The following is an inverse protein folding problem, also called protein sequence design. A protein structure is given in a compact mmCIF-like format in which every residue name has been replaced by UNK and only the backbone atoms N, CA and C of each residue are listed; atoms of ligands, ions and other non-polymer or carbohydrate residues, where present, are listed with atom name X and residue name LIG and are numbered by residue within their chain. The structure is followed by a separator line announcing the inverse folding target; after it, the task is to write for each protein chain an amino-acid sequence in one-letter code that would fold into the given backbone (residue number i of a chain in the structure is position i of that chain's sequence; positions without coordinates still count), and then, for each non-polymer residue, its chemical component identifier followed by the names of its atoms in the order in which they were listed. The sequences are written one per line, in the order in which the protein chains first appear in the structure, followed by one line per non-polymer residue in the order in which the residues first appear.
data_IF_947091434790
#
_entry.id   IF_947091434790
#
_cell.length_a   1.000
_cell.length_b   1.000
_cell.length_c   1.000
_cell.angle_alpha   90.00
_cell.angle_beta   90.00
_cell.angle_gamma   90.00
#
_symmetry.space_group_name_H-M   'P 1'
#
loop_
_entity.id
_entity.type
_entity.pdbx_description
1 polymer ?
#
# COMPACT_ATOMS: atom_id res chain seq x y z
N UNK A 1 -22.52 -1.46 -6.16
CA UNK A 1 -21.57 -2.53 -6.11
C UNK A 1 -21.12 -2.86 -4.43
N UNK A 2 -21.67 -4.50 -4.57
CA UNK A 2 -21.05 -4.74 -3.34
C UNK A 2 -19.91 -4.34 -2.98
N UNK A 3 -19.02 -3.83 -1.50
CA UNK A 3 -17.33 -3.82 -1.00
C UNK A 3 -17.54 -5.36 -0.84
N UNK A 4 -16.41 -5.88 -0.78
CA UNK A 4 -16.13 -7.26 -0.41
C UNK A 4 -14.70 -7.17 0.43
N UNK A 5 -15.01 -7.90 1.60
CA UNK A 5 -13.88 -7.85 2.59
C UNK A 5 -12.82 -9.01 2.54
N UNK A 6 -11.90 -9.41 2.38
CA UNK A 6 -10.92 -10.69 1.82
C UNK A 6 -9.93 -10.75 2.84
N UNK A 7 -9.23 -11.83 3.25
CA UNK A 7 -7.75 -12.33 3.73
C UNK A 7 -7.12 -12.14 2.68
N UNK A 8 -6.21 -11.30 2.44
CA UNK A 8 -4.46 -12.01 1.59
C UNK A 8 -3.59 -11.94 2.09
N UNK A 9 -2.33 -12.86 1.22
CA UNK A 9 -1.26 -13.16 1.68
C UNK A 9 -0.39 -12.20 0.78
N UNK A 10 0.63 -10.98 1.54
CA UNK A 10 1.43 -10.47 0.71
C UNK A 10 2.77 -11.25 0.30
N UNK A 11 2.50 -11.20 -1.04
CA UNK A 11 3.27 -12.73 -1.80
C UNK A 11 4.58 -11.70 -2.23
N UNK A 12 4.78 -10.47 -2.29
CA UNK A 12 5.85 -9.81 -3.02
C UNK A 12 5.45 -8.08 -2.24
N UNK A 13 6.71 -7.83 -1.78
CA UNK A 13 6.95 -6.09 -2.21
C UNK A 13 8.32 -5.25 -2.73
N UNK A 14 7.69 -3.99 -2.95
CA UNK A 14 8.56 -3.11 -3.61
C UNK A 14 8.26 -1.80 -2.67
N UNK A 15 9.63 -1.50 -2.48
CA UNK A 15 9.70 0.33 -2.30
C UNK A 15 11.11 0.74 -2.75
N UNK A 16 10.85 1.40 -3.41
CA UNK A 16 11.75 2.05 -4.41
C UNK A 16 11.25 2.69 -5.57
N UNK A 17 12.28 3.44 -6.58
CA UNK A 17 11.84 4.22 -7.71
C UNK A 17 11.69 3.24 -9.00
N UNK A 18 10.89 3.65 -9.18
CA UNK A 18 10.39 2.85 -10.94
C UNK A 18 11.01 3.56 -11.83
N UNK A 19 11.11 3.08 -12.92
CA UNK A 19 11.86 3.41 -14.15
C UNK A 19 11.51 4.69 -14.60
N UNK A 20 10.23 5.10 -14.22
CA UNK A 20 10.03 6.16 -14.61
C UNK A 20 10.62 7.75 -13.26
N UNK A 21 11.63 7.21 -12.74
CA UNK A 21 12.27 7.87 -11.67
C UNK A 21 11.10 8.43 -10.33
N UNK A 22 9.90 7.57 -9.86
CA UNK A 22 9.45 7.99 -9.27
C UNK A 22 9.39 6.77 -7.86
N UNK A 23 9.40 7.53 -6.57
CA UNK A 23 9.33 6.51 -5.45
C UNK A 23 7.90 6.41 -4.77
N UNK A 24 8.10 5.12 -4.76
CA UNK A 24 6.84 4.27 -4.76
C UNK A 24 7.00 3.15 -3.72
N UNK A 25 5.82 2.45 -3.44
CA UNK A 25 5.74 1.39 -2.67
C UNK A 25 4.17 0.23 -3.25
N UNK A 26 4.70 -1.02 -3.52
CA UNK A 26 3.50 -1.73 -3.85
C UNK A 26 3.82 -2.76 -2.77
N UNK A 27 2.36 -3.38 -2.63
CA UNK A 27 2.43 -4.83 -1.66
C UNK A 27 1.28 -5.71 -2.87
N UNK A 28 2.11 -6.55 -3.04
CA UNK A 28 1.21 -7.48 -4.17
C UNK A 28 0.71 -8.97 -3.03
N UNK A 29 -0.12 -8.86 -3.68
CA UNK A 29 -1.17 -9.68 -2.55
C UNK A 29 -2.03 -10.98 -3.58
N UNK A 30 -2.03 -11.93 -2.73
CA UNK A 30 -3.16 -12.83 -3.27
C UNK A 30 -4.16 -13.64 -2.07
N UNK A 31 -5.35 -13.75 -2.64
CA UNK A 31 -6.48 -14.39 -1.91
C UNK A 31 -7.23 -15.53 -3.09
N UNK A 32 -8.33 -16.14 -2.41
CA UNK A 32 -9.01 -17.64 -3.36
C UNK A 32 -9.01 -16.85 -4.46
N UNK A 33 -8.50 -17.45 -5.26
CA UNK A 33 -8.50 -17.10 -6.88
C UNK A 33 -8.15 -15.79 -7.44
N UNK A 34 -7.87 -14.75 -7.07
CA UNK A 34 -7.21 -13.73 -7.41
C UNK A 34 -5.94 -13.27 -6.83
N UNK A 35 -5.01 -12.11 -7.62
CA UNK A 35 -3.90 -11.79 -7.00
C UNK A 35 -3.81 -9.96 -7.80
N UNK A 36 -3.15 -9.00 -6.78
CA UNK A 36 -3.41 -7.72 -7.19
C UNK A 36 -2.15 -6.55 -6.68
N UNK A 37 -1.61 -6.00 -7.00
CA UNK A 37 -0.67 -4.84 -6.56
C UNK A 37 -1.53 -4.01 -5.93
N UNK A 38 -1.53 -3.67 -4.60
CA UNK A 38 -2.02 -2.38 -3.70
C UNK A 38 -0.53 -1.52 -3.47
N UNK A 39 -0.45 -0.20 -3.77
CA UNK A 39 0.23 0.85 -4.03
C UNK A 39 0.06 2.04 -4.63
N UNK A 40 1.13 1.85 -5.96
CA UNK A 40 1.53 2.58 -7.07
C UNK A 40 1.36 4.49 -6.36
N UNK A 41 1.43 4.78 -5.17
CA UNK A 41 1.03 6.35 -4.96
C UNK A 41 2.61 6.79 -4.82
N UNK A 42 3.09 8.27 -5.40
CA UNK A 42 3.96 8.54 -5.17
C UNK A 42 4.23 9.22 -3.92
N UNK A 43 5.28 8.63 -3.98
CA UNK A 43 6.36 9.05 -2.62
C UNK A 43 7.49 9.72 -1.98
N UNK A 44 7.20 11.05 -3.22
CA UNK A 44 8.02 12.08 -3.69
C UNK A 44 7.16 13.14 -4.54
N UNK A 45 7.65 14.26 -4.49
CA UNK A 45 7.06 15.30 -5.39
C UNK A 45 8.01 16.48 -5.78
N UNK A 46 7.65 16.68 -6.83
CA UNK A 46 8.84 17.41 -7.97
C UNK A 46 8.92 19.20 -7.26
N UNK A 47 10.23 19.33 -7.05
CA UNK A 47 10.84 20.27 -6.40
C UNK A 47 11.22 20.95 -7.25
N UNK A 48 10.52 22.07 -7.72
CA UNK A 48 10.82 23.13 -9.26
C UNK A 48 11.84 23.68 -8.95
N UNK A 49 12.38 24.80 -7.50
CA UNK A 49 13.26 24.92 -7.63
C UNK A 49 15.09 24.09 -7.95
N UNK A 50 14.84 22.79 -7.51
CA UNK A 50 16.08 21.68 -7.54
C UNK A 50 15.86 21.27 -8.73
N UNK A 51 14.73 21.26 -9.53
CA UNK A 51 14.25 21.02 -10.57
C UNK A 51 14.44 19.46 -10.91
N UNK A 52 14.31 18.68 -9.29
CA UNK A 52 14.03 16.86 -9.16
C UNK A 52 13.45 16.51 -7.87
N UNK A 53 12.68 15.40 -8.19
CA UNK A 53 11.87 14.89 -6.89
C UNK A 53 12.55 14.64 -5.95
N UNK A 54 11.58 14.80 -5.26
CA UNK A 54 12.22 14.39 -3.39
C UNK A 54 11.21 14.10 -2.74
N UNK A 55 11.86 13.24 -1.71
CA UNK A 55 10.84 12.45 -0.66
C UNK A 55 10.27 13.61 0.01
N UNK A 56 8.97 12.36 0.22
CA UNK A 56 7.87 13.86 0.96
C UNK A 56 7.67 13.25 2.27
N UNK A 57 7.76 13.84 3.33
CA UNK A 57 7.64 13.49 4.97
C UNK A 57 6.15 12.54 5.06
N UNK A 58 4.66 13.27 4.56
CA UNK A 58 3.65 12.34 4.64
C UNK A 58 4.23 10.67 4.15
N UNK A 59 4.86 10.61 3.67
CA UNK A 59 5.29 9.16 3.17
C UNK A 59 5.68 7.99 3.92
N UNK A 60 6.83 8.44 4.71
CA UNK A 60 6.97 7.82 5.91
C UNK A 60 6.00 7.89 6.75
N UNK A 61 5.11 8.22 7.27
CA UNK A 61 3.96 8.06 7.76
C UNK A 61 3.31 7.16 7.05
N UNK A 62 3.05 6.75 5.52
CA UNK A 62 2.13 5.88 4.90
C UNK A 62 3.06 4.29 5.17
N UNK A 63 4.11 4.49 5.31
CA UNK A 63 5.27 3.60 5.37
C UNK A 63 4.96 2.84 6.97
N UNK A 64 4.99 3.72 7.59
CA UNK A 64 4.67 3.00 8.73
C UNK A 64 3.76 2.69 9.17
N UNK A 65 2.54 3.36 8.92
CA UNK A 65 1.12 2.97 9.12
C UNK A 65 0.77 1.40 7.93
N UNK A 66 1.23 1.16 6.67
CA UNK A 66 1.28 0.05 6.71
C UNK A 66 2.10 -1.12 6.99
N UNK A 67 3.64 -1.05 7.83
CA UNK A 67 4.06 -1.56 9.06
C UNK A 67 3.04 -2.50 10.80
N UNK A 68 2.51 -1.10 10.78
CA UNK A 68 1.83 -1.28 11.65
C UNK A 68 0.12 -2.12 11.93
N UNK A 69 -0.40 -2.16 10.40
CA UNK A 69 -1.46 -2.74 9.72
C UNK A 69 -1.27 -3.61 9.51
N UNK A 70 0.16 -4.19 8.95
CA UNK A 70 0.93 -5.98 8.64
C UNK A 70 1.07 -6.35 10.19
N UNK A 71 1.48 -5.87 10.59
CA UNK A 71 1.76 -6.08 11.82
C UNK A 71 3.35 -6.62 12.09
N UNK A 72 4.19 -5.90 11.10
CA UNK A 72 5.32 -6.18 10.78
C UNK A 72 6.35 -5.01 11.79
N UNK A 73 7.58 -5.54 11.23
CA UNK A 73 8.53 -4.23 11.99
C UNK A 73 9.44 -3.78 11.11
N UNK A 74 9.67 -4.57 9.94
CA UNK A 74 10.32 -4.26 8.87
C UNK A 74 9.64 -3.95 7.78
N UNK A 75 10.06 -3.54 6.15
CA UNK A 75 9.58 -3.60 5.34
C UNK A 75 9.78 -5.53 4.66
N UNK A 76 10.75 -5.44 4.80
CA UNK A 76 11.08 -7.37 4.66
C UNK A 76 10.35 -8.01 5.17
N UNK A 77 10.07 -7.90 6.78
CA UNK A 77 9.11 -9.09 7.04
C UNK A 77 7.37 -8.91 6.68
N UNK A 78 6.91 -7.75 5.97
CA UNK A 78 5.87 -7.79 4.89
C UNK A 78 5.20 -8.80 4.30
N UNK A 79 6.23 -9.39 3.15
CA UNK A 79 6.43 -10.69 2.69
C UNK A 79 5.76 -12.34 3.38
N UNK A 80 4.91 -12.30 2.83
CA UNK A 80 4.13 -14.11 3.48
C UNK A 80 3.59 -13.22 4.99
N UNK A 81 3.30 -12.04 4.93
CA UNK A 81 2.35 -11.77 6.53
C UNK A 81 0.55 -11.42 5.80
N UNK A 82 -0.06 -12.08 6.25
CA UNK A 82 -2.02 -11.52 5.89
C UNK A 82 -2.14 -10.02 6.21
N UNK A 83 -3.16 -9.98 5.38
CA UNK A 83 -3.70 -8.63 6.01
C UNK A 83 -5.15 -8.64 5.36
N UNK A 84 -6.00 -7.54 5.72
CA UNK A 84 -7.49 -7.83 4.92
C UNK A 84 -7.43 -6.90 3.92
N UNK A 85 -8.48 -7.29 2.69
CA UNK A 85 -8.37 -5.96 1.77
C UNK A 85 -9.57 -5.59 1.83
N UNK A 86 -10.07 -4.46 0.58
CA UNK A 86 -11.14 -3.92 0.88
C UNK A 86 -11.51 -3.51 -0.69
N UNK A 87 -12.19 -4.12 -1.23
CA UNK A 87 -12.19 -4.01 -3.12
C UNK A 87 -13.84 -3.29 -3.14
N UNK A 88 -14.23 -2.72 -4.60
CA UNK A 88 -15.43 -2.53 -4.92
C UNK A 88 -16.07 -3.38 -5.61
N UNK A 89 -15.43 -5.11 -5.30
CA UNK A 89 -16.11 -6.13 -6.42
C UNK A 89 -15.00 -6.59 -7.35
N UNK A 90 -15.15 -7.36 -8.02
CA UNK A 90 -14.51 -7.85 -9.32
C UNK A 90 -13.75 -7.43 -9.70
N UNK A 91 -12.86 -6.94 -10.33
CA UNK A 91 -12.33 -6.11 -11.02
C UNK A 91 -11.96 -4.77 -10.45
N UNK A 92 -12.44 -4.54 -9.27
CA UNK A 92 -12.64 -3.53 -8.85
C UNK A 92 -11.38 -3.03 -7.99
N UNK A 93 -10.49 -2.03 -8.39
CA UNK A 93 -9.11 -1.27 -7.67
C UNK A 93 -9.38 -1.62 -5.95
N UNK A 94 -8.18 -2.32 -5.65
CA UNK A 94 -8.14 -2.38 -3.78
C UNK A 94 -7.33 -0.87 -3.42
N UNK A 95 -8.13 -0.40 -3.09
CA UNK A 95 -7.24 0.98 -1.99
C UNK A 95 -7.03 1.25 -0.38
N UNK A 96 -8.01 -0.14 0.16
CA UNK A 96 -7.66 -0.15 1.63
C UNK A 96 -6.74 -1.73 2.12
N UNK A 97 -5.99 -1.56 3.07
CA UNK A 97 -5.53 -2.18 3.35
C UNK A 97 -6.00 -2.42 5.08
N UNK A 98 -5.99 -3.73 5.73
CA UNK A 98 -6.65 -3.78 7.40
C UNK A 98 -5.83 -4.84 7.92
N UNK A 99 -5.73 -4.75 9.25
CA UNK A 99 -5.22 -5.49 10.13
C UNK A 99 -5.93 -6.76 10.17
N UNK A 100 -5.46 -7.93 9.90
CA UNK A 100 -5.76 -9.35 10.34
C UNK A 100 -6.38 -9.57 11.38
N UNK A 101 -6.68 -8.93 12.51
CA UNK A 101 -7.12 -9.43 13.86
C UNK A 101 -7.97 -7.95 14.23
N UNK A 102 -7.30 -6.65 14.30
CA UNK A 102 -7.71 -5.62 14.63
C UNK A 102 -9.11 -4.93 13.43
N UNK A 103 -10.16 -3.99 14.18
CA UNK A 103 -10.42 -3.29 12.95
C UNK A 103 -9.86 -2.03 12.90
N UNK A 104 -8.66 -1.94 12.47
CA UNK A 104 -8.01 -1.14 11.74
C UNK A 104 -7.56 -1.11 10.33
N UNK A 105 -7.81 -0.10 9.66
CA UNK A 105 -7.83 0.52 8.30
C UNK A 105 -7.02 1.42 8.05
N UNK A 106 -6.12 0.95 6.98
CA UNK A 106 -5.51 2.26 6.05
C UNK A 106 -6.03 2.40 4.76
N UNK A 107 -6.57 3.73 4.18
CA UNK A 107 -7.30 3.76 2.96
C UNK A 107 -6.01 5.03 2.46
N UNK A 108 -5.60 3.90 1.19
CA UNK A 108 -4.34 5.20 0.82
C UNK A 108 -5.10 5.84 -0.14
N UNK A 109 -6.45 6.03 -0.68
CA UNK A 109 -6.92 7.22 -1.48
C UNK A 109 -7.19 8.30 -0.71
N UNK A 110 -7.15 7.86 0.32
CA UNK A 110 -7.78 9.32 1.45
C UNK A 110 -6.09 9.84 2.24
N UNK A 111 -5.25 8.78 2.23
CA UNK A 111 -4.13 8.89 2.80
C UNK A 111 -3.60 10.37 3.10
N UNK A 112 -3.13 10.34 1.58
CA UNK A 112 -2.60 11.66 1.11
C UNK A 112 -3.59 13.24 0.94
N UNK A 113 -4.92 13.27 0.99
CA UNK A 113 -5.93 13.99 1.38
C UNK A 113 -6.12 15.00 2.73
N UNK A 114 -4.87 16.20 2.65
CA UNK A 114 -4.86 16.70 3.58
C UNK A 114 -5.22 17.75 3.02
#
# INVERSE_FOLDING_TARGET
MNNTIENVKITKTFLGREDHGILTCYLTVEGYGFGVSIGGYCLDKYDEHKKKRVAFHKSFELIDRILEVAGANSWEELQGKYIRVKSNGFGGRVTKIGNLIKDDWLDFDTFFKE
#
